data_IF_841790986206
#
_entry.id   IF_841790986206
#
_cell.length_a   1.000
_cell.length_b   1.000
_cell.length_c   1.000
_cell.angle_alpha   90.00
_cell.angle_beta   90.00
_cell.angle_gamma   90.00
#
_symmetry.space_group_name_H-M   'P 1'
#
loop_
_entity.id
_entity.type
_entity.pdbx_description
1 polymer ?
#
# COMPACT_ATOMS: atom_id res chain seq x y z
N UNK A 1 -13.11 6.56 -22.10
CA UNK A 1 -12.12 6.62 -22.50
C UNK A 1 -11.24 5.83 -23.87
N UNK A 2 -11.26 6.48 -24.65
CA UNK A 2 -10.65 6.07 -26.08
C UNK A 2 -9.01 6.09 -26.28
N UNK A 3 -8.17 5.52 -27.00
CA UNK A 3 -7.12 5.45 -27.31
C UNK A 3 -6.01 5.14 -26.31
N UNK A 4 -6.13 5.13 -25.14
CA UNK A 4 -5.09 4.77 -24.07
C UNK A 4 -5.61 3.26 -23.55
N UNK A 5 -4.30 2.66 -22.94
CA UNK A 5 -4.12 1.35 -22.32
C UNK A 5 -4.65 0.70 -21.24
N UNK A 6 -5.00 -0.38 -20.43
CA UNK A 6 -5.33 -0.47 -19.01
C UNK A 6 -4.41 -0.53 -17.88
N UNK A 7 -2.89 -0.06 -18.01
CA UNK A 7 -2.21 0.19 -17.36
C UNK A 7 -2.71 1.99 -16.11
N UNK A 8 -1.79 2.29 -14.43
CA UNK A 8 -2.45 2.87 -13.48
C UNK A 8 -2.34 4.44 -14.62
N UNK A 9 -0.92 4.85 -15.09
CA UNK A 9 -1.02 5.31 -15.79
C UNK A 9 -1.03 5.57 -17.42
N UNK A 10 -1.92 4.74 -18.05
CA UNK A 10 -2.41 4.82 -19.06
C UNK A 10 -3.17 5.68 -19.29
N UNK A 11 -3.26 6.85 -19.04
CA UNK A 11 -4.73 7.86 -19.48
C UNK A 11 -3.80 9.52 -19.14
N UNK A 12 -4.41 10.58 -19.66
CA UNK A 12 -3.45 11.80 -19.43
C UNK A 12 -3.88 12.35 -18.27
N UNK A 13 -4.98 11.80 -17.44
CA UNK A 13 -5.52 12.36 -16.15
C UNK A 13 -4.14 11.78 -15.22
N UNK A 14 -4.28 10.18 -15.15
CA UNK A 14 -2.50 9.90 -14.52
C UNK A 14 -1.66 10.30 -14.71
N UNK A 15 -1.34 10.40 -15.91
CA UNK A 15 0.29 10.95 -16.24
C UNK A 15 0.66 12.68 -15.85
N UNK A 16 -0.50 13.44 -16.40
CA UNK A 16 -0.79 14.72 -15.55
C UNK A 16 -0.60 14.56 -13.93
N UNK A 17 -1.71 13.55 -13.43
CA UNK A 17 -1.07 13.83 -11.80
C UNK A 17 0.01 13.00 -11.75
N UNK A 18 1.24 12.54 -12.06
CA UNK A 18 2.45 12.05 -11.83
C UNK A 18 3.32 13.32 -11.94
N UNK A 19 3.45 14.10 -13.07
CA UNK A 19 4.23 15.38 -13.35
C UNK A 19 3.66 16.29 -12.53
N UNK A 20 2.17 16.24 -11.64
CA UNK A 20 1.86 17.35 -10.54
C UNK A 20 2.78 16.71 -9.40
N UNK A 21 3.01 15.15 -8.98
CA UNK A 21 3.89 14.60 -7.60
C UNK A 21 5.29 15.38 -7.82
N UNK A 22 5.82 14.36 -9.43
CA UNK A 22 7.27 15.07 -9.11
C UNK A 22 7.52 16.77 -8.89
N UNK A 23 6.42 17.92 -9.44
CA UNK A 23 6.86 19.27 -9.10
C UNK A 23 6.30 19.70 -7.35
N UNK A 24 5.41 19.04 -7.19
CA UNK A 24 4.94 18.95 -5.61
C UNK A 24 6.06 18.94 -4.36
N UNK A 25 6.35 19.90 -3.81
CA UNK A 25 6.87 19.78 -2.50
C UNK A 25 6.01 19.14 -1.40
N UNK A 26 4.83 18.63 -1.63
CA UNK A 26 4.21 17.70 -0.68
C UNK A 26 3.26 16.69 -0.96
N UNK A 27 3.88 15.78 -1.70
CA UNK A 27 3.44 14.79 -2.09
C UNK A 27 2.13 13.85 -1.74
N UNK A 28 2.85 13.68 -0.40
CA UNK A 28 1.53 12.93 0.53
C UNK A 28 0.35 13.63 0.60
N UNK A 29 0.12 14.73 0.78
CA UNK A 29 -0.77 15.51 0.45
C UNK A 29 -1.73 15.03 -0.50
N UNK A 30 -1.43 15.53 -1.70
CA UNK A 30 -1.76 14.89 -2.83
C UNK A 30 -2.09 13.48 -3.20
N UNK A 31 -1.27 12.56 -2.69
CA UNK A 31 -1.54 11.28 -2.57
C UNK A 31 -2.89 10.71 -1.59
N UNK A 32 -2.98 11.83 -0.40
CA UNK A 32 -4.45 11.50 0.09
C UNK A 32 -5.45 12.44 -0.32
N UNK A 33 -4.94 13.10 -0.81
CA UNK A 33 -6.23 13.69 -1.57
C UNK A 33 -7.07 12.82 -2.70
N UNK A 34 -6.14 12.46 -3.69
CA UNK A 34 -6.48 11.21 -4.39
C UNK A 34 -7.15 10.56 -4.16
N UNK A 35 -6.78 9.66 -2.68
CA UNK A 35 -7.72 8.74 -2.36
C UNK A 35 -8.98 8.61 -1.47
N UNK A 36 -9.05 10.06 -1.04
CA UNK A 36 -10.05 10.40 0.14
C UNK A 36 -11.26 10.56 -0.19
N UNK A 37 -11.73 10.75 -1.76
CA UNK A 37 -12.73 10.41 -2.69
C UNK A 37 -12.83 9.91 -4.03
N UNK A 38 -13.03 8.88 -4.22
CA UNK A 38 -12.75 7.94 -5.57
C UNK A 38 -13.86 8.12 -6.63
N UNK A 39 -13.66 9.43 -7.38
CA UNK A 39 -14.51 9.39 -8.69
C UNK A 39 -15.40 10.93 -8.06
N UNK A 40 -14.68 11.68 -7.37
CA UNK A 40 -15.58 13.02 -7.10
C UNK A 40 -14.99 14.28 -7.77
N UNK A 41 -13.89 14.54 -7.97
CA UNK A 41 -13.77 15.40 -8.48
C UNK A 41 -14.52 15.29 -9.76
N UNK A 42 -14.55 16.67 -10.35
CA UNK A 42 -15.74 17.86 -11.46
C UNK A 42 -15.35 16.61 -12.81
N UNK A 43 -14.72 15.97 -13.01
CA UNK A 43 -14.50 14.84 -13.65
C UNK A 43 -14.41 13.00 -13.20
N UNK A 44 -14.40 12.58 -13.88
CA UNK A 44 -15.10 10.96 -13.03
C UNK A 44 -13.52 10.31 -12.73
N UNK A 45 -12.70 10.79 -12.22
CA UNK A 45 -11.10 10.67 -11.78
C UNK A 45 -10.46 9.56 -11.35
N UNK A 46 -11.29 8.16 -11.50
CA UNK A 46 -11.04 6.81 -10.30
C UNK A 46 -9.22 6.88 -11.47
N UNK A 47 -9.27 7.35 -12.45
CA UNK A 47 -7.66 6.96 -13.04
C UNK A 47 -6.78 7.72 -12.21
N UNK A 48 -6.99 8.97 -11.15
CA UNK A 48 -6.02 9.68 -10.68
C UNK A 48 -6.32 8.98 -9.20
N UNK A 49 -7.03 8.32 -8.72
CA UNK A 49 -7.18 7.21 -7.52
C UNK A 49 -5.99 6.18 -7.88
N UNK A 50 -6.25 5.57 -9.19
CA UNK A 50 -5.76 4.30 -9.61
C UNK A 50 -3.77 4.46 -9.77
N UNK A 51 -4.09 5.51 -10.05
CA UNK A 51 -2.37 5.98 -9.90
C UNK A 51 -1.72 6.38 -8.72
N UNK A 52 -2.47 7.10 -8.04
CA UNK A 52 -2.00 7.25 -6.44
C UNK A 52 -1.99 6.02 -6.00
N UNK A 53 -2.42 4.95 -6.05
CA UNK A 53 -2.89 3.88 -5.28
C UNK A 53 -1.23 2.71 -5.65
N UNK A 54 -1.31 2.97 -7.10
CA UNK A 54 -0.03 2.52 -7.96
C UNK A 54 1.45 3.05 -7.30
N UNK A 55 1.35 4.21 -7.33
CA UNK A 55 2.78 5.05 -6.55
C UNK A 55 2.91 4.14 -5.33
N UNK A 56 2.11 4.28 -4.48
CA UNK A 56 1.86 3.99 -3.12
C UNK A 56 2.55 2.19 -2.91
N UNK A 57 1.66 1.25 -3.74
CA UNK A 57 2.09 0.18 -4.27
C UNK A 57 3.52 -0.19 -4.63
N UNK A 58 4.31 0.75 -5.46
CA UNK A 58 5.67 0.34 -5.69
C UNK A 58 6.84 0.81 -4.44
N UNK A 59 6.54 1.21 -3.63
CA UNK A 59 7.30 0.97 -2.66
C UNK A 59 6.63 0.05 -1.74
N UNK A 60 6.13 -1.15 -2.09
CA UNK A 60 5.79 -2.10 -1.17
C UNK A 60 6.25 -2.94 -1.49
N UNK A 61 6.64 -4.29 -1.10
CA UNK A 61 7.11 -5.42 -1.18
C UNK A 61 6.20 -6.64 -2.16
N UNK A 62 6.85 -6.28 -3.50
CA UNK A 62 5.66 -7.19 -4.39
C UNK A 62 5.18 -6.03 -4.84
N UNK A 63 5.43 -4.90 -4.98
CA UNK A 63 5.14 -3.64 -5.98
C UNK A 63 5.89 -3.59 -7.21
N UNK A 64 5.04 -3.53 -8.29
CA UNK A 64 5.90 -3.30 -9.79
C UNK A 64 6.56 -1.85 -9.87
N UNK A 65 7.72 -1.63 -10.09
CA UNK A 65 7.86 -0.34 -10.75
C UNK A 65 6.22 0.70 -11.99
N UNK A 66 7.15 1.68 -11.40
CA UNK A 66 5.86 2.84 -11.52
C UNK A 66 6.35 2.60 -13.41
N UNK A 67 5.32 2.86 -14.02
CA UNK A 67 4.96 3.02 -15.42
C UNK A 67 6.45 4.15 -16.01
N UNK A 68 8.02 3.67 -16.91
CA UNK A 68 8.53 4.90 -17.16
C UNK A 68 8.54 5.54 -17.35
N UNK A 69 7.93 6.26 -18.77
CA UNK A 69 7.59 6.83 -18.91
C UNK A 69 6.70 8.18 -18.19
N UNK A 70 5.31 7.28 -18.13
CA UNK A 70 4.17 8.54 -18.00
C UNK A 70 4.30 8.04 -16.32
N UNK A 71 4.91 7.34 -15.64
CA UNK A 71 4.97 7.13 -14.50
C UNK A 71 5.47 8.63 -13.23
N UNK A 72 5.82 9.08 -12.39
CA UNK A 72 6.31 9.93 -11.49
C UNK A 72 7.78 9.70 -11.72
N UNK A 73 8.83 10.63 -11.81
CA UNK A 73 10.50 10.20 -12.27
C UNK A 73 11.25 10.34 -11.02
N UNK A 74 11.00 11.27 -10.07
CA UNK A 74 11.32 11.40 -8.68
C UNK A 74 11.03 10.64 -7.63
N UNK A 75 12.55 9.77 -6.79
CA UNK A 75 12.18 9.09 -5.99
C UNK A 75 10.90 9.98 -4.82
N UNK A 76 10.30 9.07 -4.15
CA UNK A 76 9.08 9.49 -3.12
C UNK A 76 9.72 9.58 -1.81
N UNK A 77 9.25 10.90 -1.30
CA UNK A 77 9.59 10.54 0.32
C UNK A 77 9.68 8.96 1.07
N UNK A 78 9.95 8.86 2.38
CA UNK A 78 8.78 7.65 3.13
C UNK A 78 7.79 8.04 3.21
N UNK A 79 6.86 7.10 2.80
CA UNK A 79 5.06 7.51 2.92
C UNK A 79 4.52 6.69 4.23
N UNK A 80 3.73 7.12 4.95
CA UNK A 80 3.14 6.89 5.95
C UNK A 80 2.32 5.80 5.59
N UNK A 81 2.21 4.49 6.62
CA UNK A 81 1.80 3.22 6.53
C UNK A 81 -0.32 3.59 6.15
N UNK A 82 -0.35 4.30 6.56
CA UNK A 82 -1.77 4.61 6.26
C UNK A 82 -2.67 5.14 4.95
N UNK A 83 -1.54 5.45 4.29
CA UNK A 83 -2.13 5.80 2.87
C UNK A 83 -2.19 4.16 2.28
N UNK A 84 -0.94 2.99 2.62
CA UNK A 84 -1.42 1.82 2.07
C UNK A 84 -3.12 1.66 2.53
N UNK A 85 -3.52 1.61 3.74
CA UNK A 85 -4.71 1.36 3.85
C UNK A 85 -5.58 2.40 2.92
N UNK A 86 -5.82 3.51 3.33
CA UNK A 86 -6.17 4.06 2.44
C UNK A 86 -6.40 4.00 0.74
N UNK A 87 -5.43 4.05 0.57
CA UNK A 87 -5.34 3.27 -1.32
C UNK A 87 -5.78 1.56 -1.42
N UNK A 88 -5.65 1.06 -0.28
CA UNK A 88 -6.46 -0.32 -0.38
C UNK A 88 -8.16 -0.11 -0.72
N UNK A 89 -8.47 0.43 0.53
CA UNK A 89 -10.00 0.86 0.54
C UNK A 89 -10.63 1.82 -0.62
N UNK A 90 -9.63 2.82 -1.27
CA UNK A 90 -10.13 3.51 -2.16
C UNK A 90 -10.33 2.42 -3.58
N UNK A 91 -9.09 1.44 -3.71
CA UNK A 91 -9.25 0.61 -5.04
C UNK A 91 -10.78 -0.45 -4.76
N UNK A 92 -10.96 -0.68 -3.43
CA UNK A 92 -12.34 -1.80 -3.14
C UNK A 92 -13.53 -1.26 -3.73
N UNK A 93 -13.93 0.67 -3.42
CA UNK A 93 -14.49 1.49 -3.99
C UNK A 93 -14.57 1.77 -5.24
N UNK A 94 -13.73 1.27 -6.18
CA UNK A 94 -13.26 1.31 -7.41
C UNK A 94 -14.09 -0.28 -7.81
N UNK A 95 -13.35 -1.30 -7.24
CA UNK A 95 -13.87 -2.64 -7.95
C UNK A 95 -14.94 -3.02 -7.46
N UNK A 96 -15.71 -2.21 -6.69
CA UNK A 96 -17.43 -2.19 -5.91
C UNK A 96 -18.40 -1.66 -7.03
N UNK A 97 -17.68 -1.15 -7.95
CA UNK A 97 -18.81 -0.36 -8.64
C UNK A 97 -18.99 -1.07 -10.33
N UNK A 98 -20.35 -0.91 -10.63
CA UNK A 98 -20.37 -1.54 -11.97
C UNK A 98 -19.91 -1.17 -13.08
N UNK A 99 -19.37 -2.27 -13.69
CA UNK A 99 -18.31 -1.98 -15.40
C UNK A 99 -18.86 -0.66 -16.10
N UNK A 100 -19.79 -0.92 -16.25
CA UNK A 100 -20.34 0.58 -16.72
C UNK A 100 -20.11 2.22 -16.26
N UNK A 101 -19.75 1.82 -15.46
CA UNK A 101 -19.63 3.17 -14.44
C UNK A 101 -18.42 4.26 -15.44
N UNK A 102 -17.45 3.47 -16.47
CA UNK A 102 -15.81 3.46 -15.97
C UNK A 102 -15.66 4.23 -17.42
N UNK A 103 -16.96 4.09 -18.46
CA UNK A 103 -17.05 4.90 -20.06
C UNK A 103 -16.17 3.87 -20.60
N UNK A 104 -15.81 2.58 -20.59
CA UNK A 104 -14.91 1.79 -21.43
C UNK A 104 -15.67 1.36 -22.62
N UNK A 105 -14.95 1.20 -24.31
CA UNK A 105 -15.96 1.36 -25.37
C UNK A 105 -15.78 -0.45 -25.30
N UNK A 106 -15.14 -1.43 -24.29
CA UNK A 106 -15.06 -2.76 -24.89
C UNK A 106 -14.89 -3.31 -23.58
N UNK A 107 -15.89 -4.31 -23.26
CA UNK A 107 -16.07 -5.15 -22.15
C UNK A 107 -14.69 -6.09 -21.73
N UNK A 108 -13.74 -6.53 -23.03
CA UNK A 108 -12.55 -6.94 -22.43
C UNK A 108 -11.40 -5.94 -22.02
N UNK A 109 -11.48 -4.73 -22.31
CA UNK A 109 -10.59 -3.47 -21.39
C UNK A 109 -11.01 -3.33 -20.49
N UNK A 110 -12.57 -3.15 -19.91
CA UNK A 110 -12.59 -2.84 -18.39
C UNK A 110 -12.42 -4.08 -17.94
N UNK A 111 -12.55 -5.21 -18.37
CA UNK A 111 -12.19 -6.87 -17.45
C UNK A 111 -10.88 -6.61 -17.16
N UNK A 112 -10.20 -6.26 -18.19
CA UNK A 112 -8.38 -6.68 -18.22
C UNK A 112 -8.01 -5.43 -17.34
N UNK A 113 -8.69 -3.96 -17.52
CA UNK A 113 -8.42 -2.80 -16.36
C UNK A 113 -8.88 -3.24 -14.97
N UNK A 114 -9.98 -4.28 -14.57
CA UNK A 114 -10.53 -4.27 -13.20
C UNK A 114 -9.50 -5.64 -12.96
N UNK A 115 -9.08 -6.24 -13.42
CA UNK A 115 -8.61 -7.41 -13.46
C UNK A 115 -6.80 -6.82 -12.81
N UNK A 116 -6.06 -5.91 -13.29
CA UNK A 116 -5.06 -4.97 -12.52
C UNK A 116 -5.45 -4.59 -11.33
N UNK A 117 -6.93 -3.86 -11.23
CA UNK A 117 -6.59 -3.03 -10.28
C UNK A 117 -6.77 -4.07 -9.04
N UNK A 118 -7.00 -5.24 -8.81
CA UNK A 118 -7.53 -6.24 -7.91
C UNK A 118 -5.95 -6.90 -7.86
N UNK A 119 -4.86 -7.04 -8.99
CA UNK A 119 -3.88 -7.37 -8.39
C UNK A 119 -3.20 -6.30 -7.83
N UNK A 120 -3.13 -5.14 -7.89
CA UNK A 120 -2.37 -4.03 -7.38
C UNK A 120 -3.29 -3.41 -5.74
N UNK A 121 -4.68 -4.31 -5.79
CA UNK A 121 -5.28 -4.08 -4.17
C UNK A 121 -4.41 -5.36 -3.60
N UNK A 122 -4.15 -6.40 -4.34
CA UNK A 122 -3.52 -7.75 -3.31
C UNK A 122 -2.15 -7.05 -2.78
N UNK A 123 -1.47 -6.40 -3.80
CA UNK A 123 -0.05 -5.72 -3.15
C UNK A 123 -0.27 -5.10 -1.93
N UNK A 124 -1.75 -4.34 -2.11
CA UNK A 124 -1.35 -3.35 -1.25
C UNK A 124 -2.04 -3.99 0.16
N UNK A 125 -2.98 -5.00 0.41
CA UNK A 125 -3.48 -5.84 0.97
C UNK A 125 -2.26 -6.92 1.85
N UNK A 126 -1.42 -7.25 1.09
CA UNK A 126 -0.08 -7.93 1.59
C UNK A 126 0.49 -7.20 2.66
N UNK A 127 -0.27 -7.03 3.89
CA UNK A 127 0.82 -7.05 5.11
C UNK A 127 2.23 -7.47 4.94
N UNK A 128 3.27 -6.82 5.38
CA UNK A 128 4.39 -7.72 5.31
C UNK A 128 4.26 -8.62 6.79
N UNK A 129 4.31 -9.71 6.78
CA UNK A 129 4.16 -10.62 7.63
C UNK A 129 5.63 -10.15 8.63
N UNK A 130 5.20 -9.53 10.04
CA UNK A 130 5.57 -9.03 11.09
C UNK A 130 7.04 -10.51 11.25
N UNK A 131 8.23 -10.32 11.06
CA UNK A 131 9.14 -11.18 11.48
C UNK A 131 8.90 -11.73 12.53
N UNK A 132 8.19 -13.06 12.42
CA UNK A 132 7.71 -13.76 13.42
C UNK A 132 9.21 -13.62 14.55
N UNK A 133 9.03 -12.54 15.69
CA UNK A 133 9.83 -13.12 16.74
C UNK A 133 10.09 -14.53 17.16
N UNK A 134 11.23 -15.15 17.15
CA UNK A 134 11.43 -16.68 17.72
C UNK A 134 10.46 -16.21 19.35
N UNK A 135 10.29 -17.47 19.68
CA UNK A 135 9.54 -17.04 20.93
C UNK A 135 10.30 -17.32 22.01
N UNK A 136 10.27 -15.96 23.23
CA UNK A 136 11.31 -15.94 24.32
C UNK A 136 11.84 -17.27 24.38
N UNK A 137 13.04 -17.34 24.45
CA UNK A 137 13.69 -18.38 25.09
C UNK A 137 13.21 -18.41 26.74
N UNK A 138 12.85 -19.85 26.80
CA UNK A 138 12.29 -20.07 28.37
C UNK A 138 13.72 -19.70 29.48
N UNK A 139 12.97 -18.25 30.09
CA UNK A 139 14.21 -18.20 31.42
C UNK A 139 14.32 -19.02 31.93
N UNK A 140 15.95 -19.07 32.85
CA UNK A 140 16.60 -20.30 33.07
C UNK A 140 16.33 -20.19 34.51
N UNK A 141 15.54 -20.93 34.82
CA UNK A 141 14.64 -21.63 36.02
C UNK A 141 15.32 -21.28 37.56
N UNK A 142 15.08 -20.36 38.06
CA UNK A 142 15.72 -20.31 39.33
C UNK A 142 16.27 -21.19 39.97
N UNK A 143 17.60 -21.35 40.40
CA UNK A 143 18.41 -22.47 41.20
C UNK A 143 17.42 -22.13 42.15
N UNK A 144 17.06 -23.29 42.80
CA UNK A 144 16.58 -23.33 44.30
C UNK A 144 18.23 -23.16 45.28
N UNK A 145 18.52 -21.83 46.16
CA UNK A 145 19.48 -21.21 46.96
C UNK A 145 19.46 -22.99 47.81
N UNK A 146 20.60 -22.95 48.11
CA UNK A 146 21.50 -24.23 48.82
C UNK A 146 21.49 -23.38 50.12
N UNK A 147 20.66 -23.77 50.94
CA UNK A 147 20.20 -23.17 52.23
C UNK A 147 21.36 -24.13 53.40
N UNK A 148 22.90 -23.37 53.75
CA UNK A 148 23.79 -23.29 54.72
C UNK A 148 22.87 -23.83 55.69
N UNK A 149 23.55 -25.01 56.78
CA UNK A 149 22.94 -24.75 58.36
C UNK A 149 24.27 -24.41 58.79
N UNK A 150 23.80 -23.36 59.59
CA UNK A 150 24.39 -22.56 60.57
C UNK A 150 24.58 -23.62 61.75
N UNK A 151 25.93 -23.19 62.64
CA UNK A 151 26.48 -23.58 63.31
C UNK A 151 26.21 -23.85 65.10
N UNK A 152 26.26 -24.43 65.54
CA UNK A 152 26.43 -24.62 66.69
C UNK A 152 25.52 -25.48 67.90
N UNK A 153 26.21 -25.80 69.41
CA UNK A 153 27.61 -25.85 69.70
C UNK A 153 27.95 -27.25 70.46
N UNK A 154 29.12 -26.27 71.13
CA UNK A 154 30.08 -27.81 71.67
C UNK A 154 29.01 -28.79 73.13
N UNK A 155 29.42 -30.15 73.17
CA UNK A 155 29.53 -30.54 74.53
C UNK A 155 30.72 -31.53 74.50
N UNK A 156 31.55 -31.40 75.63
CA UNK A 156 32.92 -32.09 76.13
C UNK A 156 32.23 -34.01 76.44
#
# INVERSE_FOLDING_TARGET
MGTWGTGPFDNDLAADYALLLDRSGVPEVLLRHALSDPGSTRIENWEVTVAAAAVIASSCPGGEPLHPVYGPHKPLPPLPHDLRDLAAAALVTILTRPPQTYGWVSEQLVTRWLSGLAQLHGVLATTPARPTQPPPAPSPACRPTQTAPDSGPRRR
#
